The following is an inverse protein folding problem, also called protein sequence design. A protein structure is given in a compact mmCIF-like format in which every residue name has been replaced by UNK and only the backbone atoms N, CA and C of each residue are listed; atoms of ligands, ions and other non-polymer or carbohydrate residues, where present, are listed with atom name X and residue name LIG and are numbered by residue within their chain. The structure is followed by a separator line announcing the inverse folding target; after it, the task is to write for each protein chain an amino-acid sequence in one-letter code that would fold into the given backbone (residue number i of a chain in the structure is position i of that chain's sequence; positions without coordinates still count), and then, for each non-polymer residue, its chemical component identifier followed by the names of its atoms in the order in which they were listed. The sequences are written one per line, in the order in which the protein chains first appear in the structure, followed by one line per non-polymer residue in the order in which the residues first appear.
data_IF_925087492357
#
_entry.id   IF_925087492357
#
_cell.length_a   1.000
_cell.length_b   1.000
_cell.length_c   1.000
_cell.angle_alpha   90.00
_cell.angle_beta   90.00
_cell.angle_gamma   90.00
#
_symmetry.space_group_name_H-M   'P 1'
#
loop_
_entity.id
_entity.type
_entity.pdbx_description
1 polymer ?
#
# COMPACT_ATOMS: atom_id res chain seq x y z
N UNK A 1 -0.48 15.83 1.31
CA UNK A 1 -1.64 16.62 2.37
C UNK A 1 -1.13 17.95 2.54
N UNK A 2 -1.73 19.05 2.90
CA UNK A 2 -1.58 20.50 2.89
C UNK A 2 -0.66 20.48 4.41
N UNK A 3 -0.05 21.51 5.00
CA UNK A 3 0.48 22.40 6.27
C UNK A 3 -0.59 21.96 7.50
N UNK A 4 -1.88 22.43 7.12
CA UNK A 4 -2.94 22.38 8.03
C UNK A 4 -3.88 21.23 8.24
N UNK A 5 -4.07 20.52 7.41
CA UNK A 5 -4.48 18.98 7.91
C UNK A 5 -3.16 18.67 8.37
N UNK A 6 -1.62 18.62 8.08
CA UNK A 6 -0.91 17.10 8.52
C UNK A 6 -0.99 17.98 10.43
N UNK A 7 -1.03 19.07 10.32
CA UNK A 7 -1.39 19.70 11.93
C UNK A 7 -2.43 19.00 13.04
N UNK A 8 -3.32 18.71 11.73
CA UNK A 8 -4.99 18.24 12.93
C UNK A 8 -4.43 17.18 12.67
N UNK A 9 -3.90 15.93 11.78
CA UNK A 9 -3.47 14.81 12.04
C UNK A 9 -2.49 14.63 13.03
N UNK A 10 -1.27 15.69 13.53
CA UNK A 10 -0.75 15.47 14.56
C UNK A 10 -0.86 15.60 16.01
N UNK A 11 -2.34 16.52 15.96
CA UNK A 11 -3.24 16.67 16.90
C UNK A 11 -3.97 15.21 17.36
N UNK A 12 -4.34 15.18 16.50
CA UNK A 12 -5.24 13.48 16.86
C UNK A 12 -3.68 12.12 17.27
N UNK A 13 -2.71 12.38 16.62
CA UNK A 13 -1.36 11.16 17.06
C UNK A 13 -0.63 11.67 18.49
N UNK A 14 -0.62 13.19 18.58
CA UNK A 14 -0.48 13.48 20.20
C UNK A 14 -1.53 12.92 21.29
N UNK A 15 -2.84 13.10 21.02
CA UNK A 15 -4.15 12.43 22.27
C UNK A 15 -3.19 11.32 22.67
N UNK A 16 -3.56 10.50 21.64
CA UNK A 16 -2.96 8.92 21.87
C UNK A 16 -1.50 9.25 22.16
N UNK A 17 -0.28 9.42 21.73
CA UNK A 17 0.74 9.21 21.81
C UNK A 17 1.49 10.33 22.60
N UNK A 18 1.26 11.07 24.00
CA UNK A 18 1.88 11.99 24.72
C UNK A 18 3.27 12.79 24.49
N UNK A 19 4.10 11.60 23.91
CA UNK A 19 5.30 11.62 23.81
C UNK A 19 5.89 12.45 22.11
N UNK A 20 4.63 12.10 21.76
CA UNK A 20 4.61 12.55 20.08
C UNK A 20 5.43 13.88 19.74
N UNK A 21 6.71 14.13 19.09
CA UNK A 21 6.97 15.24 18.76
C UNK A 21 5.87 16.39 17.87
N UNK A 22 5.38 17.58 17.92
CA UNK A 22 4.38 18.42 17.29
C UNK A 22 5.48 19.69 17.27
N UNK A 23 6.71 19.67 17.47
CA UNK A 23 7.43 20.91 16.99
C UNK A 23 7.21 21.66 15.50
N UNK A 24 7.61 22.51 15.56
CA UNK A 24 7.65 22.87 14.29
C UNK A 24 8.95 22.62 13.21
N UNK A 25 9.72 22.11 13.68
CA UNK A 25 10.60 21.59 12.81
C UNK A 25 10.07 19.78 12.49
N UNK A 26 9.63 19.43 13.30
CA UNK A 26 9.33 18.33 13.12
C UNK A 26 7.49 18.03 11.99
N UNK A 27 7.28 18.70 11.96
CA UNK A 27 5.74 19.40 11.13
C UNK A 27 6.48 19.42 9.74
N UNK A 28 7.28 20.62 9.75
CA UNK A 28 8.34 20.86 8.49
C UNK A 28 8.98 19.65 8.18
N UNK A 29 9.17 18.98 8.96
CA UNK A 29 10.04 17.60 8.47
C UNK A 29 8.69 15.84 7.64
N UNK A 30 7.90 16.71 8.38
CA UNK A 30 6.81 15.34 7.71
C UNK A 30 6.11 16.09 6.65
N UNK A 31 5.67 17.20 6.56
CA UNK A 31 5.44 17.96 5.49
C UNK A 31 6.05 17.55 4.06
N UNK A 32 7.34 17.31 4.43
CA UNK A 32 8.02 17.62 3.02
C UNK A 32 7.58 15.81 2.60
N UNK A 33 7.57 15.05 3.20
CA UNK A 33 7.50 13.83 3.14
C UNK A 33 5.86 13.02 2.59
N UNK A 34 5.10 13.88 3.17
CA UNK A 34 3.68 13.66 3.27
C UNK A 34 2.82 14.42 2.07
N UNK A 35 3.62 15.54 1.78
CA UNK A 35 2.82 16.18 0.63
C UNK A 35 1.59 15.73 -0.46
N UNK A 36 2.65 14.88 -0.85
CA UNK A 36 1.95 13.75 -1.62
C UNK A 36 0.79 13.02 -1.70
N UNK A 37 0.54 12.76 -0.25
CA UNK A 37 -0.02 11.35 0.30
C UNK A 37 -1.61 11.99 1.12
N UNK A 38 -2.76 11.37 -0.11
CA UNK A 38 -3.86 11.86 0.72
C UNK A 38 -4.29 12.25 2.35
N UNK A 39 -4.52 12.91 2.69
CA UNK A 39 -5.03 13.16 4.06
C UNK A 39 -5.69 12.36 4.39
N UNK A 40 -7.21 11.93 4.19
CA UNK A 40 -8.06 10.82 4.37
C UNK A 40 -7.83 9.41 4.19
N UNK A 41 -6.86 8.60 3.88
CA UNK A 41 -6.50 7.73 3.62
C UNK A 41 -4.86 7.78 4.79
N UNK A 42 -4.43 8.80 4.92
CA UNK A 42 -3.14 8.88 6.46
C UNK A 42 -4.27 8.66 8.10
N UNK A 43 -5.27 9.33 7.83
CA UNK A 43 -6.59 9.37 9.11
C UNK A 43 -6.45 7.83 8.99
N UNK A 44 -7.59 7.02 8.15
CA UNK A 44 -7.63 5.29 8.17
C UNK A 44 -6.60 4.59 8.78
N UNK A 45 -5.34 5.62 8.22
CA UNK A 45 -3.67 4.31 8.53
C UNK A 45 -3.50 4.53 9.95
N UNK A 46 -4.09 5.76 10.63
CA UNK A 46 -3.05 5.93 11.77
C UNK A 46 -4.57 5.75 12.57
N UNK A 47 -5.84 5.51 12.53
CA UNK A 47 -6.76 5.12 13.59
C UNK A 47 -6.36 3.27 13.56
N UNK A 48 -6.38 2.95 12.35
CA UNK A 48 -5.46 1.67 12.54
C UNK A 48 -4.29 1.23 13.62
N UNK A 49 -3.21 1.97 13.09
CA UNK A 49 -2.01 2.18 13.73
C UNK A 49 -2.63 2.33 15.32
N UNK A 50 -3.52 3.03 15.65
CA UNK A 50 -3.33 3.53 17.18
C UNK A 50 -4.19 2.22 18.27
N UNK A 51 -4.76 1.31 16.97
CA UNK A 51 -5.69 0.06 17.90
C UNK A 51 -4.36 -0.72 18.28
N UNK A 52 -3.13 -1.07 17.85
CA UNK A 52 -2.28 -2.17 17.77
C UNK A 52 -0.98 -1.78 17.82
N UNK A 53 -0.47 -0.32 17.81
CA UNK A 53 0.67 0.11 18.24
C UNK A 53 1.06 0.66 19.51
N UNK A 54 1.79 0.81 20.71
CA UNK A 54 1.94 1.54 21.72
C UNK A 54 3.56 2.15 21.28
N UNK A 55 3.72 2.38 20.38
CA UNK A 55 4.62 3.36 19.89
C UNK A 55 4.07 4.45 19.19
N UNK A 56 5.08 6.11 19.23
CA UNK A 56 4.50 6.98 18.03
C UNK A 56 4.55 6.84 16.76
N UNK A 57 3.61 6.97 15.48
CA UNK A 57 4.14 6.51 14.39
C UNK A 57 5.02 7.32 14.23
N UNK A 58 5.77 6.91 13.02
CA UNK A 58 6.65 7.04 11.89
C UNK A 58 5.87 7.61 10.06
N UNK A 59 6.71 8.55 9.54
CA UNK A 59 6.18 8.46 8.09
C UNK A 59 5.66 7.11 7.37
N UNK A 60 6.82 6.78 7.16
CA UNK A 60 6.00 4.78 6.91
C UNK A 60 5.04 4.45 7.20
N UNK A 61 4.72 4.73 8.50
CA UNK A 61 3.55 3.90 9.39
C UNK A 61 2.25 4.70 9.37
N UNK A 62 2.60 6.12 8.75
CA UNK A 62 1.33 7.21 8.14
C UNK A 62 1.00 6.92 7.02
N UNK A 63 1.66 6.61 6.07
CA UNK A 63 1.91 6.24 4.41
C UNK A 63 0.82 5.00 4.84
N UNK A 64 1.35 3.97 5.70
CA UNK A 64 0.68 2.28 5.65
C UNK A 64 1.64 1.99 4.53
N UNK A 65 1.09 0.60 4.35
CA UNK A 65 1.41 0.02 3.51
C UNK A 65 0.44 0.42 2.34
N UNK A 66 0.49 1.38 1.79
CA UNK A 66 -0.77 2.28 0.90
C UNK A 66 0.18 1.86 -0.81
N UNK A 67 1.40 1.93 -1.03
CA UNK A 67 2.16 1.02 -1.90
C UNK A 67 1.84 -0.55 -2.59
N UNK A 68 2.04 -1.19 -1.18
CA UNK A 68 2.19 -2.80 -1.74
C UNK A 68 0.03 -2.54 -1.49
N UNK A 69 -0.61 -2.29 -0.71
CA UNK A 69 -1.92 -2.36 -1.02
C UNK A 69 -2.79 -2.28 -2.33
N UNK A 70 -2.02 -1.21 -3.27
CA UNK A 70 -2.23 -0.97 -4.56
C UNK A 70 -1.56 -1.89 -6.04
N UNK A 71 -0.19 -2.09 -5.07
CA UNK A 71 0.45 -3.09 -6.12
C UNK A 71 0.05 -4.71 -5.85
N UNK A 72 -0.97 -4.62 -4.43
CA UNK A 72 -1.60 -6.36 -4.30
C UNK A 72 -3.06 -6.13 -4.85
N UNK A 73 -3.82 -4.90 -4.62
CA UNK A 73 -4.54 -4.51 -5.74
C UNK A 73 -5.17 -5.02 -7.18
N UNK A 74 -3.48 -4.37 -8.17
CA UNK A 74 -3.50 -4.48 -9.73
C UNK A 74 -2.62 -5.86 -9.31
N UNK A 75 -2.14 -6.85 -8.92
CA UNK A 75 -1.96 -8.26 -8.63
C UNK A 75 -3.01 -9.27 -9.08
N UNK A 76 -3.83 -8.75 -7.79
CA UNK A 76 -5.79 -9.90 -7.78
C UNK A 76 -6.07 -9.34 -9.35
N UNK A 77 -6.09 -7.80 -9.28
CA UNK A 77 -7.19 -7.84 -10.78
C UNK A 77 -6.14 -8.16 -11.84
N UNK A 78 -5.16 -8.77 -12.11
CA UNK A 78 -4.51 -9.28 -13.10
C UNK A 78 -4.11 -10.78 -13.13
N UNK A 79 -3.97 -11.37 -11.51
CA UNK A 79 -4.09 -12.65 -11.69
C UNK A 79 -6.35 -12.88 -11.79
N UNK A 80 -7.19 -12.65 -11.76
CA UNK A 80 -8.60 -12.60 -11.92
C UNK A 80 -8.90 -12.57 -13.23
N UNK A 81 -8.16 -11.46 -13.96
CA UNK A 81 -9.11 -12.06 -15.23
C UNK A 81 -7.56 -13.16 -16.01
N UNK A 82 -6.44 -13.52 -15.41
CA UNK A 82 -6.06 -14.95 -15.96
C UNK A 82 -6.31 -15.92 -15.70
N UNK A 83 -6.95 -15.88 -14.19
CA UNK A 83 -7.78 -17.17 -13.55
C UNK A 83 -9.34 -17.50 -14.61
N UNK A 84 -10.00 -16.13 -14.97
CA UNK A 84 -11.00 -16.24 -16.16
C UNK A 84 -10.58 -16.78 -17.12
N UNK A 85 -9.55 -16.52 -17.67
CA UNK A 85 -8.82 -17.11 -19.36
C UNK A 85 -9.09 -18.43 -18.87
N UNK A 86 -8.04 -19.63 -18.31
CA UNK A 86 -8.38 -20.51 -18.00
C UNK A 86 -9.54 -21.53 -17.32
N UNK A 87 -10.55 -20.64 -16.73
CA UNK A 87 -11.76 -21.06 -16.96
C UNK A 87 -12.74 -21.68 -17.61
N UNK A 88 -12.15 -20.33 -18.94
CA UNK A 88 -13.08 -20.46 -20.22
C UNK A 88 -12.48 -21.09 -20.70
N UNK A 89 -11.27 -21.59 -20.89
CA UNK A 89 -10.31 -22.76 -21.21
C UNK A 89 -10.78 -24.20 -20.80
N UNK A 90 -11.10 -24.45 -19.46
CA UNK A 90 -11.40 -25.52 -18.63
C UNK A 90 -13.01 -25.94 -19.24
N UNK A 91 -14.07 -25.08 -19.55
CA UNK A 91 -15.32 -25.18 -19.84
C UNK A 91 -15.67 -25.60 -21.48
N UNK A 92 -14.87 -25.03 -22.36
CA UNK A 92 -15.22 -25.66 -23.71
C UNK A 92 -13.90 -24.56 -24.57
N UNK A 93 -12.75 -24.14 -24.69
CA UNK A 93 -11.96 -23.64 -25.54
C UNK A 93 -10.72 -24.06 -25.02
N UNK A 94 -9.85 -24.64 -25.83
CA UNK A 94 -8.20 -24.81 -25.96
C UNK A 94 -7.36 -23.64 -25.64
N UNK A 95 -6.94 -23.50 -24.87
CA UNK A 95 -5.74 -22.28 -24.88
C UNK A 95 -4.84 -21.43 -26.27
N UNK A 96 -4.50 -21.20 -26.18
CA UNK A 96 -3.55 -20.62 -27.87
C UNK A 96 -2.46 -21.33 -28.12
N UNK A 97 -1.98 -21.84 -29.19
CA UNK A 97 -1.15 -22.22 -29.08
C UNK A 97 -0.01 -21.88 -28.94
N UNK A 98 1.05 -22.43 -28.13
CA UNK A 98 2.49 -22.14 -27.34
C UNK A 98 2.01 -21.12 -26.20
N UNK A 99 0.76 -21.12 -25.41
CA UNK A 99 0.18 -20.67 -24.20
C UNK A 99 1.56 -21.49 -23.20
N UNK A 100 1.54 -22.49 -23.22
CA UNK A 100 1.98 -23.31 -22.15
C UNK A 100 3.66 -23.37 -22.16
N UNK A 101 4.27 -23.25 -23.39
CA UNK A 101 5.64 -23.07 -23.49
C UNK A 101 6.07 -21.88 -22.95
N UNK A 102 5.15 -20.60 -23.13
CA UNK A 102 5.31 -19.57 -22.69
C UNK A 102 5.49 -19.23 -21.09
N UNK A 103 4.28 -20.13 -20.22
CA UNK A 103 4.19 -20.06 -19.03
C UNK A 103 5.33 -20.77 -18.51
N UNK A 104 5.56 -21.96 -19.22
CA UNK A 104 7.09 -22.58 -18.32
C UNK A 104 8.28 -22.23 -18.75
N UNK A 105 8.34 -21.22 -20.03
CA UNK A 105 9.61 -20.42 -20.26
C UNK A 105 9.95 -19.04 -18.75
N UNK A 106 8.61 -18.35 -18.42
CA UNK A 106 8.50 -17.86 -17.02
C UNK A 106 8.62 -18.23 -15.88
N UNK A 107 8.02 -19.48 -15.73
CA UNK A 107 8.41 -20.34 -14.42
C UNK A 107 10.31 -20.64 -14.55
N UNK A 108 10.61 -21.20 -15.52
CA UNK A 108 12.29 -21.50 -15.29
C UNK A 108 12.95 -19.99 -15.38
N UNK A 109 12.37 -19.07 -15.78
CA UNK A 109 13.51 -18.03 -15.76
C UNK A 109 13.45 -17.29 -14.62
N UNK A 110 12.50 -17.43 -13.19
CA UNK A 110 12.65 -17.14 -12.07
C UNK A 110 13.48 -17.83 -11.25
N UNK A 111 14.37 -18.95 -11.79
CA UNK A 111 15.28 -18.90 -10.73
C UNK A 111 16.67 -19.02 -11.57
N UNK A 112 17.30 -17.94 -11.35
CA UNK A 112 18.53 -17.43 -11.90
C UNK A 112 18.89 -16.13 -11.25
N UNK A 113 18.99 -16.28 -9.64
CA UNK A 113 20.22 -15.60 -9.05
C UNK A 113 20.99 -16.70 -7.94
#
# INVERSE_FOLDING_TARGET
MNKLQLIDLFGIIKRTYPSFDISQPSIEHYAKYLQDFPYETACANMEKYMLTERFPPTIADIRGRAGDLKDSERSKAVAAEHMAKLDAWGTGSHPPSGYWKQVMNNLRGGTGD
#
